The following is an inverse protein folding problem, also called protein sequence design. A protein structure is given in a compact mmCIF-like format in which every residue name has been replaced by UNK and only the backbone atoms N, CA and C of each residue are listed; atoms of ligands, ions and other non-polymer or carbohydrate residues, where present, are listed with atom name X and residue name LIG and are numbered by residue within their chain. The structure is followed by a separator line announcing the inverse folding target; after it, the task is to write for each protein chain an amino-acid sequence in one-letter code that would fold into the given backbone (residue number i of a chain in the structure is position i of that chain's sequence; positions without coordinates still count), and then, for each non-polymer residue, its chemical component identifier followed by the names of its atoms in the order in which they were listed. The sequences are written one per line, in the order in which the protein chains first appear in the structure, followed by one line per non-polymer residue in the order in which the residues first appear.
data_IF_195364364455
#
_entry.id   IF_195364364455
#
_cell.length_a   1.000
_cell.length_b   1.000
_cell.length_c   1.000
_cell.angle_alpha   90.00
_cell.angle_beta   90.00
_cell.angle_gamma   90.00
#
_symmetry.space_group_name_H-M   'P 1'
#
loop_
_entity.id
_entity.type
_entity.pdbx_description
1 polymer ?
#
# COMPACT_ATOMS: atom_id res chain seq x y z
N UNK A 1 -2.07 -7.84 -14.16
CA UNK A 1 -2.06 -6.66 -13.26
C UNK A 1 -0.88 -5.84 -14.33
N UNK A 2 -0.02 -5.99 -14.63
CA UNK A 2 0.92 -5.67 -15.10
C UNK A 2 0.70 -4.13 -16.23
N UNK A 3 0.18 -4.33 -16.64
CA UNK A 3 -0.46 -3.61 -17.69
C UNK A 3 -1.90 -2.12 -16.75
N UNK A 4 -2.38 -2.75 -15.93
CA UNK A 4 -3.35 -1.88 -15.58
C UNK A 4 -2.59 -1.09 -14.55
N UNK A 5 -1.32 -1.50 -13.57
CA UNK A 5 -0.73 -0.83 -12.96
C UNK A 5 0.73 0.18 -13.66
N UNK A 6 0.56 -0.33 -14.83
CA UNK A 6 1.46 0.82 -15.95
C UNK A 6 0.61 1.96 -16.33
N UNK A 7 -0.47 2.00 -16.15
CA UNK A 7 -2.04 2.64 -16.21
C UNK A 7 -2.04 3.63 -15.06
N UNK A 8 -1.35 3.67 -13.66
CA UNK A 8 -1.62 4.59 -12.79
C UNK A 8 -1.06 5.72 -12.73
N UNK A 9 -1.81 6.78 -12.81
CA UNK A 9 -1.69 8.25 -12.20
C UNK A 9 0.18 8.50 -11.61
N UNK A 10 0.72 7.53 -11.06
CA UNK A 10 1.90 7.57 -10.16
C UNK A 10 2.29 6.15 -10.53
N UNK A 11 3.75 5.94 -11.30
CA UNK A 11 4.29 4.82 -11.33
C UNK A 11 4.29 3.34 -10.37
N UNK A 12 3.97 2.27 -10.37
CA UNK A 12 3.32 1.22 -10.02
C UNK A 12 3.70 0.29 -10.84
N UNK A 13 4.14 -1.07 -9.88
CA UNK A 13 4.23 -2.33 -10.04
C UNK A 13 3.60 -3.59 -9.39
N UNK A 14 3.60 -4.84 -9.74
CA UNK A 14 3.07 -5.80 -9.60
C UNK A 14 4.17 -7.02 -9.15
N UNK A 15 4.12 -7.23 -7.83
CA UNK A 15 5.14 -8.02 -7.04
C UNK A 15 4.34 -9.29 -6.63
N UNK A 16 4.85 -10.55 -6.94
CA UNK A 16 4.95 -11.79 -6.67
C UNK A 16 6.03 -13.08 -6.14
N UNK A 17 5.75 -13.56 -5.46
CA UNK A 17 6.63 -14.48 -4.83
C UNK A 17 7.98 -14.19 -3.86
N UNK A 18 9.01 -14.50 -4.38
CA UNK A 18 10.07 -14.15 -3.64
C UNK A 18 10.38 -12.33 -3.17
N UNK A 19 10.05 -11.73 -3.72
CA UNK A 19 10.58 -10.39 -3.84
C UNK A 19 9.41 -9.79 -2.62
N UNK A 20 8.31 -10.36 -2.86
CA UNK A 20 6.99 -10.48 -1.99
C UNK A 20 7.67 -10.62 -0.71
N UNK A 21 7.50 -11.43 -0.51
CA UNK A 21 8.00 -12.70 1.03
C UNK A 21 9.30 -11.99 1.64
N UNK A 22 10.29 -11.25 0.73
CA UNK A 22 11.46 -10.46 1.35
C UNK A 22 10.84 -9.16 1.67
N UNK A 23 9.56 -8.67 1.15
CA UNK A 23 9.25 -7.16 1.70
C UNK A 23 8.70 -6.88 3.15
N UNK A 24 8.22 -8.54 3.02
CA UNK A 24 6.99 -8.09 3.95
C UNK A 24 7.81 -9.13 5.17
N UNK A 25 9.04 -9.71 4.90
CA UNK A 25 9.73 -10.46 6.16
C UNK A 25 9.91 -9.89 7.86
N UNK A 26 8.93 -10.76 8.59
CA UNK A 26 9.14 -10.32 10.07
C UNK A 26 8.28 -9.09 10.17
N UNK A 27 7.11 -8.52 9.72
CA UNK A 27 5.80 -7.49 9.98
C UNK A 27 5.43 -8.42 10.13
N UNK A 28 4.63 -7.88 11.68
CA UNK A 28 3.75 -8.39 12.89
C UNK A 28 2.61 -7.93 12.24
N UNK A 29 1.80 -9.03 11.98
CA UNK A 29 0.09 -7.91 12.16
C UNK A 29 -0.26 -7.34 13.02
N UNK A 30 -0.92 -6.20 12.61
CA UNK A 30 -1.76 -5.02 13.64
C UNK A 30 -3.03 -6.16 14.11
N UNK A 31 -2.79 -6.54 15.33
CA UNK A 31 -4.49 -6.93 15.72
C UNK A 31 -5.29 -5.64 16.24
N UNK A 32 -6.58 -5.72 16.48
CA UNK A 32 -7.79 -5.28 16.82
C UNK A 32 -6.95 -4.91 18.27
N UNK A 33 -6.75 -5.20 19.48
CA UNK A 33 -5.95 -4.84 20.42
C UNK A 33 -4.57 -3.89 20.11
N UNK A 34 -4.12 -3.56 19.40
CA UNK A 34 -3.02 -2.72 19.08
C UNK A 34 -3.16 -1.56 17.91
N UNK A 35 -4.49 -1.80 17.12
CA UNK A 35 -4.51 -0.58 16.54
C UNK A 35 -4.91 1.02 17.08
N UNK A 36 -4.58 1.65 16.39
CA UNK A 36 -4.77 3.08 16.52
C UNK A 36 -4.95 3.96 15.66
N UNK A 37 -6.37 4.87 16.02
CA UNK A 37 -6.81 5.81 14.68
C UNK A 37 -6.18 6.17 13.70
N UNK A 38 -6.32 6.16 12.40
CA UNK A 38 -5.75 6.78 10.88
C UNK A 38 -5.12 8.22 11.73
N UNK A 39 -4.60 8.98 10.78
CA UNK A 39 -3.88 10.17 11.05
C UNK A 39 -4.95 10.61 9.95
N UNK A 40 -5.27 12.48 10.53
CA UNK A 40 -5.96 13.38 9.51
C UNK A 40 -5.43 13.17 7.84
N UNK A 41 -5.83 12.67 6.88
CA UNK A 41 -5.32 13.27 5.61
C UNK A 41 -4.57 14.32 5.39
N UNK A 42 -3.86 14.59 4.98
CA UNK A 42 -3.10 16.07 4.49
C UNK A 42 -4.74 16.64 3.21
N UNK A 43 -4.37 18.30 3.19
CA UNK A 43 -5.29 18.27 2.82
C UNK A 43 -4.91 18.17 1.16
N UNK A 44 -6.12 17.80 0.18
CA UNK A 44 -6.30 17.31 -0.98
C UNK A 44 -5.61 16.52 -1.28
N UNK A 45 -5.70 15.17 -0.28
CA UNK A 45 -5.36 13.83 -0.45
C UNK A 45 -6.57 12.82 -1.37
N UNK A 46 -7.59 13.82 -1.08
CA UNK A 46 -8.96 13.28 -2.13
C UNK A 46 -8.83 13.90 -3.11
N UNK A 47 -8.45 15.44 -3.43
CA UNK A 47 -8.60 15.69 -4.31
C UNK A 47 -8.61 15.59 -6.05
N UNK A 48 -8.54 14.18 -6.06
CA UNK A 48 -7.64 13.54 -7.77
C UNK A 48 -9.44 13.51 -8.00
N UNK A 49 -10.25 14.37 -8.51
CA UNK A 49 -11.56 14.39 -9.29
C UNK A 49 -11.71 15.16 -10.39
#
# INVERSE_FOLDING_TARGET
LSRATAADAFPARVEHGAALRDFTRGARPVRDEDAVPSPEPPEGAFGIG
#
